data_IF_021943911235
#
_entry.id   IF_021943911235
#
_cell.length_a   1.000
_cell.length_b   1.000
_cell.length_c   1.000
_cell.angle_alpha   90.00
_cell.angle_beta   90.00
_cell.angle_gamma   90.00
#
_symmetry.space_group_name_H-M   'P 1'
#
loop_
_entity.id
_entity.type
_entity.pdbx_description
1 polymer ?
#
# COMPACT_ATOMS: atom_id res chain seq x y z
N UNK A 1 -15.05 -50.55 13.92
CA UNK A 1 -13.90 -49.46 13.04
C UNK A 1 -12.84 -49.24 14.21
N UNK A 2 -11.94 -49.49 13.71
CA UNK A 2 -10.51 -50.48 14.58
C UNK A 2 -9.62 -49.00 15.10
N UNK A 3 -9.71 -48.94 16.47
CA UNK A 3 -9.19 -47.69 17.29
C UNK A 3 -7.86 -46.76 16.58
N UNK A 4 -7.12 -47.68 15.97
CA UNK A 4 -5.66 -47.30 15.55
C UNK A 4 -6.47 -45.92 14.36
N UNK A 5 -7.18 -46.04 14.09
CA UNK A 5 -7.60 -45.06 13.01
C UNK A 5 -8.54 -43.50 13.29
N UNK A 6 -9.22 -43.99 14.45
CA UNK A 6 -9.52 -43.10 15.31
C UNK A 6 -8.35 -41.80 15.71
N UNK A 7 -7.18 -42.63 16.11
CA UNK A 7 -6.12 -42.16 16.30
C UNK A 7 -5.43 -41.51 15.58
N UNK A 8 -5.55 -41.66 14.50
CA UNK A 8 -4.87 -40.91 13.02
C UNK A 8 -5.48 -39.76 12.33
N UNK A 9 -6.74 -39.52 12.48
CA UNK A 9 -7.54 -38.63 11.84
C UNK A 9 -7.75 -37.62 13.36
N UNK A 10 -7.70 -38.21 14.61
CA UNK A 10 -7.38 -37.29 15.99
C UNK A 10 -6.36 -36.20 15.78
N UNK A 11 -5.10 -37.08 15.32
CA UNK A 11 -3.91 -36.44 14.74
C UNK A 11 -3.38 -35.40 14.06
N UNK A 12 -4.55 -35.64 12.43
CA UNK A 12 -4.61 -34.84 11.42
C UNK A 12 -5.18 -33.52 11.54
N UNK A 13 -6.37 -33.75 12.84
CA UNK A 13 -7.25 -32.33 12.59
C UNK A 13 -6.09 -32.07 13.97
N UNK A 14 -5.23 -31.99 14.60
CA UNK A 14 -4.19 -31.42 15.70
C UNK A 14 -3.09 -30.23 15.05
N UNK A 15 -2.50 -31.03 13.37
CA UNK A 15 -1.65 -30.46 12.98
C UNK A 15 -2.31 -28.82 12.30
N UNK A 16 -3.22 -28.40 11.71
CA UNK A 16 -3.61 -27.11 11.36
C UNK A 16 -4.19 -26.47 11.81
N UNK A 17 -3.99 -26.43 12.96
CA UNK A 17 -4.30 -25.47 14.60
C UNK A 17 -2.84 -24.87 14.81
N UNK A 18 -1.51 -24.28 13.85
CA UNK A 18 -0.78 -23.93 13.68
C UNK A 18 -1.50 -22.43 13.28
N UNK A 19 -2.15 -21.83 14.29
CA UNK A 19 -2.60 -19.94 14.62
C UNK A 19 -1.21 -19.35 14.78
N UNK A 20 -0.88 -18.75 14.02
CA UNK A 20 0.22 -17.63 14.46
C UNK A 20 -0.98 -16.73 15.21
N UNK A 21 -0.85 -17.10 16.33
CA UNK A 21 -1.36 -16.06 17.43
C UNK A 21 -0.35 -15.43 17.46
N UNK A 22 -0.27 -13.79 16.69
CA UNK A 22 -0.41 -12.37 16.91
C UNK A 22 -0.79 -12.88 18.60
N UNK A 23 0.38 -12.40 19.28
CA UNK A 23 0.43 -12.27 21.04
C UNK A 23 -0.09 -11.02 20.99
N UNK A 24 -1.40 -11.01 20.90
CA UNK A 24 -1.98 -8.98 20.79
C UNK A 24 -1.82 -8.75 22.65
N UNK A 25 -1.11 -7.75 22.94
CA UNK A 25 -1.29 -7.28 23.95
C UNK A 25 -2.78 -7.05 25.17
N UNK A 26 -3.01 -7.58 25.89
CA UNK A 26 -4.00 -7.46 26.81
C UNK A 26 -4.23 -5.84 27.30
N UNK A 27 -4.91 -5.29 26.50
CA UNK A 27 -5.58 -3.86 27.06
C UNK A 27 -6.77 -3.92 27.70
N UNK A 28 -7.16 -2.78 28.12
CA UNK A 28 -8.33 -2.91 29.52
C UNK A 28 -9.24 -3.34 28.64
N UNK A 29 -10.41 -3.97 29.10
CA UNK A 29 -11.56 -5.07 28.60
C UNK A 29 -12.13 -4.60 27.79
N UNK A 30 -12.70 -2.82 27.61
CA UNK A 30 -13.39 -2.26 26.78
C UNK A 30 -12.27 -1.22 25.87
N UNK A 31 -11.55 -1.71 25.11
CA UNK A 31 -10.36 -1.02 24.05
C UNK A 31 -10.63 -2.22 22.53
N UNK A 32 -11.40 -1.54 21.36
CA UNK A 32 -11.21 -1.61 20.59
C UNK A 32 -10.00 -2.07 19.73
N UNK A 33 -9.69 -3.09 19.01
CA UNK A 33 -8.47 -2.99 18.66
C UNK A 33 -8.18 -3.01 17.04
N UNK A 34 -7.91 -2.34 16.23
CA UNK A 34 -7.59 -1.78 14.86
C UNK A 34 -6.35 -2.58 14.59
N UNK A 35 -6.43 -3.17 13.43
CA UNK A 35 -5.33 -4.22 12.72
C UNK A 35 -5.01 -3.15 11.51
N UNK A 36 -3.47 -2.52 11.18
CA UNK A 36 -3.41 -2.03 10.36
C UNK A 36 -1.84 -2.57 9.78
N UNK A 37 -2.05 -2.82 8.16
CA UNK A 37 -1.15 -3.71 7.76
C UNK A 37 -0.30 -2.70 6.99
N UNK A 38 1.03 -2.93 7.06
CA UNK A 38 1.86 -2.02 5.95
C UNK A 38 2.78 -2.66 5.52
N UNK A 39 3.86 -2.62 4.25
CA UNK A 39 4.85 -3.13 3.70
C UNK A 39 6.02 -2.33 4.04
N UNK A 40 6.27 -1.16 4.73
CA UNK A 40 7.04 -0.76 5.59
C UNK A 40 7.32 -1.30 6.94
N UNK A 41 8.99 -1.22 7.02
CA UNK A 41 9.32 -1.83 8.28
C UNK A 41 9.20 -0.08 9.71
N UNK A 42 8.39 -0.60 10.08
CA UNK A 42 8.06 0.88 11.11
C UNK A 42 9.54 0.79 12.18
N UNK A 43 10.03 -0.42 12.32
CA UNK A 43 11.62 -0.61 13.58
C UNK A 43 12.29 0.52 12.49
N UNK A 44 12.43 0.90 11.36
CA UNK A 44 13.76 1.32 10.25
C UNK A 44 12.99 2.92 10.86
N UNK A 45 14.23 3.26 11.57
CA UNK A 45 14.31 4.67 12.32
C UNK A 45 14.89 5.84 11.31
N UNK A 46 15.52 5.01 10.06
CA UNK A 46 16.94 6.32 9.17
C UNK A 46 15.33 6.38 8.37
N UNK A 47 14.69 5.29 7.84
CA UNK A 47 13.60 5.71 6.67
C UNK A 47 12.53 6.83 7.44
N UNK A 48 12.09 7.64 6.63
CA UNK A 48 11.05 8.81 6.58
C UNK A 48 9.63 8.46 6.65
N UNK A 49 9.53 7.88 6.01
CA UNK A 49 8.50 7.37 5.93
C UNK A 49 8.05 6.36 6.76
N UNK A 50 8.34 5.20 7.26
CA UNK A 50 8.31 4.52 8.11
C UNK A 50 8.12 4.83 9.68
N UNK A 51 8.86 6.24 9.78
CA UNK A 51 9.08 7.03 10.63
C UNK A 51 7.76 7.63 10.98
N UNK A 52 7.42 8.24 9.96
CA UNK A 52 5.86 8.71 9.68
C UNK A 52 4.71 7.93 10.23
N UNK A 53 4.66 6.77 9.57
CA UNK A 53 3.65 6.01 10.18
C UNK A 53 3.57 5.54 11.37
N UNK A 54 4.61 5.10 12.23
CA UNK A 54 4.75 5.09 13.70
C UNK A 54 4.50 6.11 14.33
N UNK A 55 4.77 7.48 13.74
CA UNK A 55 4.66 8.97 14.76
C UNK A 55 3.33 8.58 14.46
N UNK A 56 2.62 8.51 13.75
CA UNK A 56 0.79 8.59 13.33
C UNK A 56 0.14 7.62 14.54
N UNK A 57 0.85 6.45 14.54
CA UNK A 57 0.13 5.20 15.30
C UNK A 57 0.32 5.60 17.07
N UNK A 58 1.63 6.20 17.29
CA UNK A 58 1.54 6.51 18.23
C UNK A 58 0.81 7.58 18.81
N UNK A 59 0.44 8.40 17.80
CA UNK A 59 -0.45 9.89 18.31
C UNK A 59 -1.92 9.29 18.54
N UNK A 60 -2.31 8.48 17.46
CA UNK A 60 -3.30 7.92 17.76
C UNK A 60 -3.73 7.33 18.95
N UNK A 61 -2.94 6.04 19.35
CA UNK A 61 -3.17 5.26 20.70
C UNK A 61 -2.98 6.06 21.30
N UNK A 62 -2.01 7.27 21.34
CA UNK A 62 -2.15 8.02 23.16
C UNK A 62 -3.62 9.01 23.01
N UNK A 63 -4.18 9.26 21.90
CA UNK A 63 -5.54 10.45 21.71
C UNK A 63 -6.47 9.50 22.07
N UNK A 64 -6.69 7.91 22.17
CA UNK A 64 -8.01 7.46 21.69
C UNK A 64 -7.65 6.17 22.88
N UNK A 65 -6.48 6.65 23.80
CA UNK A 65 -6.18 5.46 24.91
C UNK A 65 -7.26 4.97 25.65
N UNK A 66 -7.61 3.66 25.93
CA UNK A 66 -8.74 2.95 26.49
C UNK A 66 -9.84 2.83 26.02
N UNK A 67 -10.28 3.75 24.53
CA UNK A 67 -11.05 3.38 23.86
C UNK A 67 -10.84 2.66 22.25
N UNK A 68 -9.83 2.83 21.64
CA UNK A 68 -9.25 2.03 20.35
C UNK A 68 -7.72 2.35 20.97
N UNK A 69 -7.23 1.14 19.90
CA UNK A 69 -6.14 0.84 20.15
C UNK A 69 -5.49 0.36 18.49
N UNK A 70 -4.49 1.01 17.48
CA UNK A 70 -4.55 0.32 16.42
C UNK A 70 -2.71 -0.11 16.47
N UNK A 71 -2.69 -1.67 16.00
CA UNK A 71 -1.86 -2.95 16.09
C UNK A 71 -1.11 -2.55 14.84
N UNK A 72 -0.13 -2.33 14.25
CA UNK A 72 0.17 -2.47 12.86
C UNK A 72 0.68 -4.05 12.81
N UNK A 73 0.59 -4.27 11.69
CA UNK A 73 1.20 -5.67 10.71
C UNK A 73 2.30 -5.51 9.86
N UNK A 74 3.05 -5.85 10.08
CA UNK A 74 4.44 -5.47 9.28
C UNK A 74 5.03 -7.09 8.36
N UNK A 75 5.31 -6.16 7.02
CA UNK A 75 5.97 -7.45 6.32
C UNK A 75 7.09 -6.28 4.96
N UNK A 76 7.95 -7.62 4.51
CA UNK A 76 8.63 -6.52 3.69
C UNK A 76 7.35 -6.70 2.40
N UNK A 77 7.80 -5.46 1.15
CA UNK A 77 7.27 -5.09 0.43
C UNK A 77 6.76 -6.31 -0.91
N UNK A 78 7.98 -7.29 -1.04
CA UNK A 78 7.87 -8.87 -1.50
C UNK A 78 6.83 -9.80 -1.47
N UNK A 79 6.90 -9.87 0.35
CA UNK A 79 5.39 -10.91 0.64
C UNK A 79 4.20 -10.17 0.90
N UNK A 80 4.16 -8.70 0.58
CA UNK A 80 3.30 -8.21 0.99
C UNK A 80 1.53 -8.56 0.34
N UNK A 81 1.75 -8.52 -0.71
CA UNK A 81 0.47 -8.94 -1.55
C UNK A 81 0.07 -10.58 -1.33
N UNK A 82 0.89 -11.21 -1.09
CA UNK A 82 0.84 -12.95 -0.93
C UNK A 82 0.23 -13.07 0.68
N UNK A 83 0.68 -12.04 1.65
CA UNK A 83 0.08 -12.55 3.15
C UNK A 83 -0.72 -11.88 3.54
N UNK A 84 -1.16 -10.51 2.60
CA UNK A 84 -2.57 -10.15 2.12
C UNK A 84 -3.54 -10.79 1.94
N UNK A 85 -2.96 -11.54 0.75
CA UNK A 85 -3.82 -12.21 -0.16
C UNK A 85 -4.85 -13.49 0.86
N UNK A 86 -3.65 -14.17 1.41
CA UNK A 86 -4.16 -15.46 2.60
C UNK A 86 -4.68 -14.92 3.50
N UNK A 87 -4.16 -13.57 4.23
CA UNK A 87 -5.15 -13.07 5.32
C UNK A 87 -6.61 -13.19 4.47
N UNK A 88 -7.43 -12.21 3.06
CA UNK A 88 -8.52 -12.31 3.17
C UNK A 88 -9.01 -13.44 2.70
N UNK A 89 -8.18 -14.21 2.60
CA UNK A 89 -9.05 -15.52 1.87
C UNK A 89 -8.92 -16.14 3.38
N UNK A 90 -8.29 -16.30 4.28
CA UNK A 90 -8.95 -16.71 5.72
C UNK A 90 -9.99 -16.30 6.72
N UNK A 91 -10.60 -14.96 5.83
CA UNK A 91 -11.33 -14.81 6.97
C UNK A 91 -11.08 -13.34 7.48
N UNK A 92 -9.61 -13.51 7.95
CA UNK A 92 -8.95 -12.46 8.40
C UNK A 92 -7.93 -11.39 8.36
N UNK A 93 -9.17 -10.21 7.27
CA UNK A 93 -8.66 -8.87 6.63
C UNK A 93 -8.21 -8.31 7.84
N UNK A 94 -7.49 -7.57 7.56
CA UNK A 94 -6.68 -6.49 7.98
C UNK A 94 -7.88 -5.34 8.23
N UNK A 95 -8.40 -4.64 9.42
CA UNK A 95 -9.01 -3.23 9.56
C UNK A 95 -8.74 -2.23 8.62
N UNK A 96 -7.72 -2.17 8.46
CA UNK A 96 -6.92 -1.20 7.86
C UNK A 96 -5.90 -1.81 6.89
N UNK A 97 -5.22 -1.61 5.52
CA UNK A 97 -4.53 -1.92 4.79
C UNK A 97 -3.91 -1.14 3.57
N UNK A 98 -2.83 -0.81 3.31
CA UNK A 98 -2.12 -0.69 1.99
C UNK A 98 -2.70 -0.68 0.68
N UNK A 99 -2.35 -0.68 -0.08
CA UNK A 99 -3.04 -1.11 -1.43
C UNK A 99 -2.29 0.17 -2.94
N UNK A 100 -1.53 -0.58 -3.46
CA UNK A 100 -2.10 -0.02 -5.04
C UNK A 100 -3.07 -0.22 -5.77
N UNK A 101 -3.39 1.10 -6.43
CA UNK A 101 -4.39 1.23 -7.35
C UNK A 101 -4.32 0.48 -8.76
N UNK A 102 -5.06 -0.15 -9.26
CA UNK A 102 -5.34 -0.95 -10.40
C UNK A 102 -5.44 -2.51 -10.18
N UNK A 103 -4.43 -3.19 -11.07
CA UNK A 103 -4.69 -4.67 -10.80
C UNK A 103 -5.10 -5.33 -9.57
N UNK A 104 -4.04 -4.80 -8.16
CA UNK A 104 -3.51 -5.22 -6.87
C UNK A 104 -5.24 -4.79 -6.29
N UNK A 105 -5.58 -3.59 -6.32
CA UNK A 105 -6.91 -3.49 -5.78
C UNK A 105 -7.97 -4.13 -6.43
N UNK A 106 -8.19 -4.26 -7.80
CA UNK A 106 -9.05 -5.08 -8.42
C UNK A 106 -9.44 -6.17 -8.04
N UNK A 107 -8.24 -6.82 -7.13
CA UNK A 107 -8.68 -8.27 -6.22
C UNK A 107 -9.70 -8.57 -5.14
N UNK A 108 -8.72 -6.89 -4.07
CA UNK A 108 -9.32 -6.31 -3.00
C UNK A 108 -11.13 -6.21 -2.87
N UNK A 109 -10.98 -5.50 -3.65
CA UNK A 109 -12.49 -4.56 -4.00
C UNK A 109 -13.51 -5.89 -4.50
N UNK A 110 -13.23 -6.87 -5.54
CA UNK A 110 -13.84 -7.68 -5.76
C UNK A 110 -14.10 -9.25 -5.00
N UNK A 111 -12.92 -8.99 -4.26
CA UNK A 111 -12.89 -9.81 -2.79
C UNK A 111 -14.08 -9.48 -1.92
N UNK A 112 -14.65 -8.35 -1.76
CA UNK A 112 -15.34 -7.64 -0.82
C UNK A 112 -14.29 -7.03 0.45
N UNK A 113 -13.37 -7.05 0.47
CA UNK A 113 -12.00 -6.53 1.12
C UNK A 113 -12.12 -5.16 1.48
N UNK A 114 -12.61 -4.43 0.98
CA UNK A 114 -12.55 -3.38 0.68
C UNK A 114 -14.03 -2.55 0.67
N UNK A 115 -14.10 -1.51 1.89
CA UNK A 115 -15.62 -0.90 1.96
C UNK A 115 -15.66 -0.03 1.23
N UNK A 116 -17.04 0.78 1.27
CA UNK A 116 -17.31 1.65 0.15
C UNK A 116 -17.31 2.74 1.29
N UNK A 117 -16.34 4.36 1.18
CA UNK A 117 -16.27 4.86 1.73
C UNK A 117 -16.89 6.21 1.54
N UNK A 118 -17.90 6.47 0.54
CA UNK A 118 -18.52 7.34 -0.03
C UNK A 118 -19.13 8.23 0.51
N UNK A 119 -20.02 7.37 1.39
CA UNK A 119 -20.75 8.30 2.73
C UNK A 119 -20.14 8.91 3.27
N UNK A 120 -19.01 8.21 3.75
CA UNK A 120 -18.24 8.62 5.45
C UNK A 120 -17.39 10.22 4.50
N UNK A 121 -16.60 9.96 3.22
CA UNK A 121 -15.83 10.88 2.15
C UNK A 121 -16.90 12.48 2.40
N UNK A 122 -17.84 11.79 1.80
CA UNK A 122 -18.97 12.98 0.40
C UNK A 122 -20.09 13.64 1.62
N UNK A 123 -20.05 13.11 2.87
CA UNK A 123 -21.21 13.40 3.99
C UNK A 123 -20.60 13.72 5.23
N UNK A 124 -19.94 12.91 5.71
CA UNK A 124 -19.40 12.81 7.02
C UNK A 124 -17.95 13.93 7.67
N UNK A 125 -17.05 13.35 6.13
CA UNK A 125 -16.12 14.50 6.75
C UNK A 125 -16.04 14.76 5.20
N UNK A 126 -16.67 15.58 5.09
CA UNK A 126 -16.60 16.50 3.76
C UNK A 126 -15.41 17.89 3.43
N UNK A 127 -15.62 18.37 4.58
CA UNK A 127 -14.39 19.34 4.77
C UNK A 127 -12.92 18.41 4.55
N UNK A 128 -12.69 17.99 4.98
CA UNK A 128 -11.82 16.80 5.03
C UNK A 128 -11.64 16.48 3.40
N UNK A 129 -12.56 15.20 3.04
CA UNK A 129 -12.85 15.15 1.79
C UNK A 129 -12.07 16.64 0.48
N UNK A 130 -12.90 17.58 0.82
CA UNK A 130 -12.61 18.77 -0.02
C UNK A 130 -11.09 19.26 -0.41
N UNK A 131 -10.05 18.75 1.03
CA UNK A 131 -8.71 19.48 1.05
C UNK A 131 -7.66 18.03 0.11
N UNK A 132 -8.62 17.29 -0.46
CA UNK A 132 -7.54 16.30 -1.67
C UNK A 132 -7.71 17.04 -3.03
N UNK A 133 -6.59 17.02 -3.77
CA UNK A 133 -6.90 17.06 -5.44
C UNK A 133 -7.65 16.75 -5.89
N UNK A 134 -8.31 17.59 -7.28
CA UNK A 134 -9.52 17.06 -8.32
C UNK A 134 -8.80 15.52 -8.95
N UNK A 135 -9.47 14.66 -9.54
CA UNK A 135 -8.96 13.53 -9.76
C UNK A 135 -8.33 12.23 -8.95
N UNK A 136 -7.81 12.59 -8.23
CA UNK A 136 -6.93 11.77 -7.04
C UNK A 136 -7.46 10.56 -7.13
N UNK A 137 -9.23 10.96 -6.86
CA UNK A 137 -10.00 9.46 -6.09
C UNK A 137 -10.06 8.97 -7.62
N UNK A 138 -10.07 8.98 -8.59
CA UNK A 138 -10.81 8.71 -9.90
C UNK A 138 -9.85 7.14 -9.91
N UNK A 139 -8.77 6.77 -9.55
CA UNK A 139 -8.59 5.18 -9.60
C UNK A 139 -8.86 5.04 -8.41
N UNK A 140 -9.38 5.19 -7.64
CA UNK A 140 -10.19 4.27 -5.95
C UNK A 140 -11.41 3.88 -6.32
N UNK A 141 -11.83 5.20 -7.42
CA UNK A 141 -13.49 4.67 -7.03
C UNK A 141 -14.20 3.79 -8.42
N UNK A 142 -14.71 2.80 -8.06
CA UNK A 142 -15.38 1.73 -8.15
C UNK A 142 -17.10 1.51 -8.75
N UNK A 143 -17.42 1.68 -9.31
CA UNK A 143 -18.57 1.84 -10.01
C UNK A 143 -19.90 2.74 -8.88
N UNK A 144 -19.01 3.67 -8.96
CA UNK A 144 -19.21 4.91 -8.07
C UNK A 144 -19.04 4.84 -6.79
N UNK A 145 -18.38 3.96 -6.32
CA UNK A 145 -18.28 4.29 -4.71
C UNK A 145 -16.35 4.30 -4.61
N UNK A 146 -16.32 5.20 -3.99
CA UNK A 146 -14.90 5.19 -3.09
C UNK A 146 -14.30 4.30 -2.50
N UNK A 147 -13.33 3.49 -3.02
CA UNK A 147 -13.10 1.97 -2.37
C UNK A 147 -11.77 2.38 -1.04
N UNK A 148 -10.99 3.60 -1.35
CA UNK A 148 -9.89 3.64 -0.27
C UNK A 148 -9.59 5.34 -0.71
N UNK A 149 -8.71 5.93 0.26
CA UNK A 149 -8.36 7.32 0.56
C UNK A 149 -6.72 7.23 0.09
N UNK A 150 -6.54 7.99 -0.63
CA UNK A 150 -5.07 8.43 -0.97
C UNK A 150 -4.00 8.69 -0.26
N UNK A 151 -2.81 7.55 0.37
CA UNK A 151 -2.26 8.28 1.42
C UNK A 151 -0.92 9.12 1.02
N UNK A 152 -0.51 9.20 -0.77
CA UNK A 152 0.43 9.50 -1.27
C UNK A 152 0.13 9.26 -2.55
N UNK A 153 0.90 10.35 -3.40
CA UNK A 153 0.52 10.17 -4.74
C UNK A 153 1.64 10.04 -5.78
N UNK A 154 2.52 9.35 -6.61
CA UNK A 154 3.55 9.56 -7.38
C UNK A 154 3.23 9.96 -8.95
N UNK A 155 3.78 11.13 -9.44
CA UNK A 155 3.61 11.87 -10.91
C UNK A 155 5.31 10.62 -11.67
N UNK A 156 4.59 10.16 -12.77
CA UNK A 156 5.67 9.60 -13.47
C UNK A 156 6.29 10.60 -14.65
N UNK A 157 7.70 11.12 -14.40
CA UNK A 157 8.30 12.50 -14.72
C UNK A 157 9.29 11.71 -15.67
N UNK A 158 10.55 12.38 -16.08
CA UNK A 158 11.31 12.01 -17.55
C UNK A 158 12.49 13.64 -16.89
N UNK A 159 13.47 12.80 -16.08
CA UNK A 159 14.39 14.07 -15.61
C UNK A 159 15.43 14.02 -16.68
N UNK A 160 16.00 15.42 -17.03
CA UNK A 160 17.25 15.75 -17.78
C UNK A 160 18.13 16.12 -16.84
N UNK A 161 19.63 15.52 -17.73
CA UNK A 161 20.41 16.73 -17.37
C UNK A 161 20.63 17.79 -17.97
N UNK A 162 20.65 19.33 -17.30
CA UNK A 162 20.43 20.56 -18.54
C UNK A 162 22.64 20.69 -18.96
N UNK A 163 22.95 20.25 -17.93
CA UNK A 163 24.64 20.33 -18.83
C UNK A 163 24.85 19.83 -20.05
N UNK A 164 24.22 18.36 -20.07
CA UNK A 164 24.42 17.57 -21.20
C UNK A 164 23.10 17.61 -22.11
N UNK A 165 22.42 18.82 -22.43
CA UNK A 165 21.71 18.96 -23.03
C UNK A 165 22.53 20.30 -23.52
N UNK A 166 22.59 21.51 -22.65
CA UNK A 166 23.41 22.43 -23.08
C UNK A 166 24.55 21.75 -23.82
N UNK A 167 26.05 20.70 -23.87
CA UNK A 167 26.69 20.22 -24.34
C UNK A 167 26.32 19.79 -25.96
N UNK A 168 25.26 18.96 -25.94
CA UNK A 168 24.36 18.70 -27.32
C UNK A 168 23.99 19.69 -28.11
N UNK A 169 23.51 20.91 -27.36
CA UNK A 169 22.60 22.00 -28.23
C UNK A 169 21.53 21.78 -28.57
N UNK A 170 20.97 20.88 -26.77
CA UNK A 170 19.17 20.85 -27.51
C UNK A 170 19.00 21.13 -26.37
N UNK A 171 17.42 21.53 -27.01
CA UNK A 171 15.69 21.88 -25.65
C UNK A 171 15.04 20.79 -25.33
N UNK A 172 14.69 21.17 -24.58
CA UNK A 172 14.01 19.94 -23.33
C UNK A 172 12.82 20.12 -24.76
N UNK A 173 12.07 18.94 -24.97
CA UNK A 173 11.27 17.78 -26.21
C UNK A 173 10.04 18.17 -25.39
N UNK A 174 8.78 18.80 -26.09
CA UNK A 174 7.83 18.93 -25.59
C UNK A 174 6.51 18.19 -26.58
N UNK A 175 7.38 17.14 -27.70
CA UNK A 175 6.83 16.40 -28.35
C UNK A 175 7.20 14.81 -28.76
N UNK A 176 6.85 14.08 -28.64
CA UNK A 176 7.09 12.50 -29.27
C UNK A 176 8.49 12.68 -30.27
N UNK A 177 8.28 13.22 -31.30
CA UNK A 177 8.89 13.43 -32.24
C UNK A 177 10.25 14.53 -32.09
N UNK A 178 9.83 15.38 -31.32
CA UNK A 178 10.96 16.23 -30.55
C UNK A 178 12.26 15.26 -29.66
N UNK A 179 11.39 14.57 -28.70
CA UNK A 179 12.12 13.51 -27.61
C UNK A 179 13.19 12.42 -28.70
N UNK A 180 12.42 12.12 -30.43
CA UNK A 180 13.42 10.93 -30.60
C UNK A 180 13.99 11.80 -31.17
N UNK A 181 14.70 13.16 -31.60
CA UNK A 181 14.96 13.91 -32.68
C UNK A 181 16.31 14.44 -31.61
N UNK A 182 16.06 14.69 -30.27
CA UNK A 182 17.17 15.23 -29.03
C UNK A 182 17.73 13.72 -28.61
N UNK A 183 17.08 13.14 -28.69
CA UNK A 183 17.87 11.37 -28.40
C UNK A 183 18.91 11.09 -29.38
N UNK A 184 18.73 11.73 -30.96
CA UNK A 184 19.80 11.10 -31.96
C UNK A 184 20.66 11.89 -31.80
N UNK A 185 20.67 13.23 -31.78
CA UNK A 185 21.89 14.38 -31.20
C UNK A 185 22.59 14.12 -30.09
N UNK A 186 22.00 13.95 -29.13
CA UNK A 186 22.29 13.12 -28.00
C UNK A 186 23.76 11.99 -27.94
N UNK A 187 22.71 10.69 -28.66
CA UNK A 187 23.74 9.72 -29.25
C UNK A 187 25.12 10.66 -30.21
N UNK A 188 24.72 11.10 -30.99
CA UNK A 188 25.39 11.91 -31.88
C UNK A 188 26.76 12.50 -31.20
N UNK A 189 26.38 12.97 -30.38
CA UNK A 189 27.62 14.33 -29.26
C UNK A 189 28.22 12.92 -28.10
N UNK A 190 28.05 11.41 -28.46
CA UNK A 190 28.37 10.56 -27.55
C UNK A 190 27.69 10.41 -26.09
N UNK A 191 26.51 10.95 -25.64
CA UNK A 191 25.81 11.06 -24.94
C UNK A 191 24.64 9.93 -24.90
N UNK A 192 24.91 9.04 -23.63
CA UNK A 192 23.54 8.18 -23.40
C UNK A 192 21.67 8.96 -23.64
N UNK A 193 20.99 8.92 -24.46
CA UNK A 193 19.96 9.63 -24.40
C UNK A 193 19.69 9.31 -23.66
N UNK A 194 19.20 8.22 -22.92
CA UNK A 194 18.07 7.52 -22.06
C UNK A 194 18.85 6.16 -21.15
N UNK A 195 18.63 6.89 -19.83
CA UNK A 195 19.26 5.65 -18.90
C UNK A 195 17.34 5.10 -18.22
N UNK A 196 17.07 4.65 -18.03
CA UNK A 196 16.01 3.84 -17.27
C UNK A 196 16.32 2.20 -16.06
N UNK A 197 15.68 2.60 -14.41
CA UNK A 197 15.62 0.85 -14.35
C UNK A 197 14.61 -0.03 -14.77
N UNK A 198 15.43 -0.53 -15.42
CA UNK A 198 14.10 -1.86 -16.20
C UNK A 198 14.45 -3.18 -15.56
N UNK A 199 15.31 -3.66 -14.28
CA UNK A 199 15.28 -4.45 -13.35
C UNK A 199 14.64 -4.46 -11.95
N UNK A 200 13.57 -5.11 -12.18
CA UNK A 200 12.90 -5.30 -10.92
C UNK A 200 13.13 -6.62 -10.09
#
# INVERSE_FOLDING_TARGET
MNKKRLLSVLLSAAMVAGTMAVAVPAYADDTEEITWMFWDDLEATEDLVSKGYKDVIDRFNTEYEGKYHVTPITTNLEEYDGKLNALIAAGQTPDVYICNPGPNMDVYVNAGAAADLTDILENQEKDWYATFTDGIFDRLTYDGKIMAVPTNFAAACVYYNTELFEKAGVEVPTTYDELIDVCKKLQDAGITPISCSAGT
#
